data_IF_126224655335
#
_entry.id   IF_126224655335
#
_cell.length_a   1.000
_cell.length_b   1.000
_cell.length_c   1.000
_cell.angle_alpha   90.00
_cell.angle_beta   90.00
_cell.angle_gamma   90.00
#
_symmetry.space_group_name_H-M   'P 1'
#
loop_
_entity.id
_entity.type
_entity.pdbx_description
1 polymer ?
#
# COMPACT_ATOMS: atom_id res chain seq x y z
N UNK A 1 -2.59 5.38 12.48
CA UNK A 1 -4.38 6.01 12.08
C UNK A 1 -4.99 7.47 12.69
N UNK A 2 -4.57 7.72 13.36
CA UNK A 2 -5.28 9.00 13.44
C UNK A 2 -5.39 10.49 12.53
N UNK A 3 -4.45 10.15 11.60
CA UNK A 3 -3.92 11.08 10.40
C UNK A 3 -5.12 10.46 9.49
N UNK A 4 -5.16 9.33 9.56
CA UNK A 4 -6.46 8.51 8.68
C UNK A 4 -8.20 8.71 8.98
N UNK A 5 -7.83 8.32 10.27
CA UNK A 5 -9.22 8.81 11.01
C UNK A 5 -10.00 10.26 11.04
N UNK A 6 -8.92 11.44 10.45
CA UNK A 6 -9.23 12.52 10.13
C UNK A 6 -9.71 12.68 8.99
N UNK A 7 -8.78 11.92 7.96
CA UNK A 7 -9.31 12.38 6.39
C UNK A 7 -10.79 11.34 6.33
N UNK A 8 -11.09 10.52 6.93
CA UNK A 8 -12.04 10.05 6.50
C UNK A 8 -13.38 9.88 6.81
N UNK A 9 -13.39 11.64 7.76
CA UNK A 9 -14.30 12.43 7.98
C UNK A 9 -14.42 13.43 6.80
N UNK A 10 -13.59 13.37 6.19
CA UNK A 10 -13.55 14.75 4.57
C UNK A 10 -13.94 13.64 3.12
N UNK A 11 -13.19 12.93 2.85
CA UNK A 11 -13.08 12.05 2.31
C UNK A 11 -13.31 10.07 2.26
N UNK A 12 -13.31 9.62 1.05
CA UNK A 12 -13.57 8.00 0.82
C UNK A 12 -12.17 8.28 0.91
N UNK A 13 -11.56 6.78 2.16
CA UNK A 13 -10.30 6.73 2.06
C UNK A 13 -10.31 5.19 1.71
N UNK A 14 -8.94 4.84 1.07
CA UNK A 14 -8.33 3.48 1.17
C UNK A 14 -6.87 3.82 1.41
N UNK A 15 -6.62 2.75 2.16
CA UNK A 15 -5.14 2.16 3.23
C UNK A 15 -4.49 1.38 1.79
N UNK A 16 -3.27 1.48 1.15
CA UNK A 16 -2.67 0.72 0.86
C UNK A 16 -1.82 0.52 1.59
N UNK A 17 -1.22 -0.83 2.28
CA UNK A 17 -0.02 -1.04 3.12
C UNK A 17 0.94 -1.94 2.95
N UNK A 18 2.28 -1.84 3.11
CA UNK A 18 3.29 -2.92 3.22
C UNK A 18 3.47 -3.35 4.17
N UNK A 19 5.07 -3.93 4.65
CA UNK A 19 5.23 -4.52 5.99
C UNK A 19 4.31 -5.93 6.85
N UNK A 20 3.93 -6.61 6.07
CA UNK A 20 2.86 -7.63 6.34
C UNK A 20 4.80 -8.65 6.96
N UNK A 21 5.60 -8.73 5.84
CA UNK A 21 6.90 -9.47 6.31
C UNK A 21 7.44 -9.18 7.52
N UNK A 22 7.50 -7.88 8.15
CA UNK A 22 8.72 -7.11 9.26
C UNK A 22 7.12 -7.64 10.38
N UNK A 23 5.98 -7.70 10.02
CA UNK A 23 4.87 -7.53 11.22
C UNK A 23 5.56 -9.55 11.34
N UNK A 24 5.40 -10.42 10.58
CA UNK A 24 5.81 -12.02 10.52
C UNK A 24 6.95 -12.06 11.07
N UNK A 25 8.42 -11.24 10.95
CA UNK A 25 9.40 -11.55 10.99
C UNK A 25 9.58 -11.17 12.61
N UNK A 26 8.82 -10.20 13.17
CA UNK A 26 8.55 -9.92 14.88
C UNK A 26 8.07 -11.31 15.67
N UNK A 27 7.28 -12.24 14.89
CA UNK A 27 7.32 -13.91 15.31
C UNK A 27 7.29 -15.08 15.10
N UNK A 28 8.32 -14.72 14.13
CA UNK A 28 9.49 -15.99 13.22
C UNK A 28 10.97 -15.15 12.71
N UNK A 29 12.00 -15.72 13.76
CA UNK A 29 12.90 -15.23 13.52
C UNK A 29 13.79 -15.92 12.20
N UNK A 30 13.25 -15.98 10.72
CA UNK A 30 14.21 -16.37 9.76
C UNK A 30 15.28 -15.79 8.73
N UNK A 31 15.62 -15.81 8.22
CA UNK A 31 15.92 -15.03 6.99
C UNK A 31 15.09 -14.74 6.23
N UNK A 32 15.42 -13.07 5.66
CA UNK A 32 14.46 -12.47 4.75
C UNK A 32 15.18 -12.33 3.10
N UNK A 33 16.21 -13.50 2.79
CA UNK A 33 16.79 -13.05 1.49
C UNK A 33 15.79 -14.24 0.87
N UNK A 34 15.60 -14.92 0.86
CA UNK A 34 14.96 -16.46 0.41
C UNK A 34 13.58 -15.50 0.43
N UNK A 35 12.82 -15.86 -1.08
CA UNK A 35 11.57 -15.67 -1.31
C UNK A 35 10.91 -16.17 -0.58
N UNK A 36 10.39 -17.55 -0.52
CA UNK A 36 9.31 -19.10 0.51
C UNK A 36 9.91 -18.19 2.12
N UNK A 37 11.03 -18.27 2.26
CA UNK A 37 10.91 -17.38 3.62
C UNK A 37 10.07 -16.13 3.60
N UNK A 38 9.35 -14.94 2.75
CA UNK A 38 9.34 -14.24 2.50
C UNK A 38 7.49 -14.16 2.19
N UNK A 39 7.30 -14.78 1.64
CA UNK A 39 6.27 -15.17 1.69
C UNK A 39 5.48 -15.95 3.05
N UNK A 40 5.82 -16.99 3.73
CA UNK A 40 6.02 -17.63 5.09
C UNK A 40 5.80 -16.45 5.86
N UNK A 41 7.05 -15.12 5.93
CA UNK A 41 6.49 -14.46 7.16
C UNK A 41 5.04 -13.42 6.72
N UNK A 42 5.29 -13.17 5.61
CA UNK A 42 3.99 -12.49 5.11
C UNK A 42 2.91 -13.15 5.51
N UNK A 43 2.79 -14.11 5.08
CA UNK A 43 1.32 -14.95 6.18
C UNK A 43 1.12 -15.50 7.37
N UNK A 44 2.51 -14.85 8.12
CA UNK A 44 2.39 -14.80 9.56
C UNK A 44 2.06 -13.56 9.62
N UNK A 45 2.52 -12.57 8.97
CA UNK A 45 2.54 -10.99 9.44
C UNK A 45 1.28 -10.38 9.00
N UNK A 46 0.73 -10.66 7.66
CA UNK A 46 -0.53 -9.77 7.49
C UNK A 46 -1.68 -9.90 8.18
N UNK A 47 -2.09 -10.66 8.98
CA UNK A 47 -3.00 -11.04 9.81
C UNK A 47 -3.01 -10.25 10.89
N UNK A 48 -1.98 -10.27 12.05
CA UNK A 48 -1.23 -9.53 13.10
C UNK A 48 -1.11 -8.10 12.35
N UNK A 49 -0.57 -7.65 11.16
CA UNK A 49 -0.84 -6.38 10.86
C UNK A 49 -2.06 -5.19 10.85
N UNK A 50 -3.16 -6.36 10.21
CA UNK A 50 -4.57 -6.06 10.20
C UNK A 50 -5.05 -6.14 11.63
N UNK A 51 -4.26 -6.78 13.05
CA UNK A 51 -5.28 -6.71 13.68
C UNK A 51 -4.22 -5.25 14.89
N UNK A 52 -3.20 -4.97 14.37
CA UNK A 52 -2.95 -3.47 14.49
C UNK A 52 -3.56 -2.76 14.11
N UNK A 53 -4.15 -2.16 12.60
CA UNK A 53 -4.59 -1.05 12.91
C UNK A 53 -5.86 -1.37 12.91
N UNK A 54 -6.74 -2.10 13.22
CA UNK A 54 -7.87 -2.14 13.95
C UNK A 54 -8.13 -2.14 15.29
N UNK A 55 -6.97 -2.57 16.05
CA UNK A 55 -6.51 -2.33 17.44
C UNK A 55 -6.91 -0.78 17.53
N UNK A 56 -5.86 -0.09 16.64
CA UNK A 56 -5.79 1.64 16.78
C UNK A 56 -6.64 2.48 16.09
N UNK A 57 -7.49 1.71 15.29
CA UNK A 57 -8.69 2.16 14.70
C UNK A 57 -9.87 2.60 15.50
N UNK A 58 -9.97 1.40 16.75
CA UNK A 58 -11.14 0.65 17.58
C UNK A 58 -11.29 2.56 18.11
N UNK A 59 -10.46 3.07 18.91
CA UNK A 59 -9.93 4.14 19.38
C UNK A 59 -10.55 5.41 18.65
N UNK A 60 -10.70 5.10 17.53
CA UNK A 60 -11.56 6.23 16.88
C UNK A 60 -13.04 5.77 16.32
N UNK A 61 -13.62 4.95 16.45
CA UNK A 61 -14.89 3.95 16.54
C UNK A 61 -15.08 3.56 15.07
N UNK A 62 -13.71 3.07 14.48
CA UNK A 62 -13.60 2.80 12.96
C UNK A 62 -13.05 1.26 13.04
N UNK A 63 -13.67 0.78 11.67
CA UNK A 63 -12.95 -0.67 11.38
C UNK A 63 -12.34 -0.42 10.19
N UNK A 64 -11.38 -1.82 9.98
CA UNK A 64 -10.35 -1.76 8.57
C UNK A 64 -11.08 -3.42 8.32
N UNK A 65 -11.46 -3.14 7.20
CA UNK A 65 -11.24 -4.35 6.08
C UNK A 65 -10.12 -5.37 5.55
N UNK A 66 -9.66 -5.77 5.86
CA UNK A 66 -8.58 -6.76 4.58
C UNK A 66 -8.64 -6.90 3.22
N UNK A 67 -8.13 -6.14 2.11
CA UNK A 67 -8.28 -6.92 0.80
C UNK A 67 -6.69 -7.29 0.63
N UNK A 68 -6.64 -8.00 -0.19
CA UNK A 68 -5.51 -8.63 -0.90
C UNK A 68 -5.59 -8.82 -1.90
N UNK A 69 -4.98 -8.47 -2.46
CA UNK A 69 -4.92 -8.16 -4.14
C UNK A 69 -3.17 -8.76 -5.23
N UNK A 70 -3.56 -8.89 -6.47
CA UNK A 70 -2.49 -8.84 -7.15
C UNK A 70 -2.46 -8.27 -8.26
N UNK A 71 -1.01 -7.43 -9.09
CA UNK A 71 -1.39 -6.81 -9.95
C UNK A 71 -2.20 -7.77 -11.36
N UNK A 72 -2.30 -9.43 -11.23
CA UNK A 72 -3.17 -10.21 -12.06
C UNK A 72 -4.57 -9.87 -11.81
N UNK A 73 -5.39 -9.13 -10.19
CA UNK A 73 -6.23 -9.21 -10.36
C UNK A 73 -6.67 -8.18 -10.84
N UNK A 74 -6.07 -7.23 -11.17
CA UNK A 74 -6.28 -6.14 -12.15
C UNK A 74 -6.32 -6.43 -13.58
N UNK A 75 -5.68 -7.22 -13.86
CA UNK A 75 -5.56 -7.35 -15.47
C UNK A 75 -7.29 -8.05 -15.86
N UNK A 76 -7.75 -8.92 -14.74
CA UNK A 76 -9.10 -9.38 -14.79
C UNK A 76 -10.14 -8.77 -13.84
N UNK A 77 -10.43 -8.02 -15.48
CA UNK A 77 -12.20 -7.44 -15.28
C UNK A 77 -13.10 -7.80 -14.24
N UNK A 78 -13.37 -9.23 -14.13
CA UNK A 78 -14.08 -9.71 -13.03
C UNK A 78 -13.51 -9.39 -11.75
N UNK A 79 -11.95 -9.82 -11.30
CA UNK A 79 -11.72 -9.61 -9.92
C UNK A 79 -11.75 -8.20 -9.80
N UNK A 80 -11.52 -7.34 -10.75
CA UNK A 80 -11.18 -5.86 -9.88
C UNK A 80 -12.98 -5.53 -9.99
N UNK A 81 -14.11 -5.96 -10.73
CA UNK A 81 -15.03 -5.29 -10.68
C UNK A 81 -15.43 -6.15 -8.97
N UNK A 82 -15.23 -7.66 -8.45
CA UNK A 82 -15.67 -8.06 -7.43
C UNK A 82 -14.45 -7.07 -6.14
N UNK A 83 -13.10 -7.13 -6.22
CA UNK A 83 -12.48 -5.91 -5.29
C UNK A 83 -13.47 -5.07 -5.08
N UNK A 84 -13.20 -4.26 -5.77
CA UNK A 84 -14.18 -3.05 -6.22
C UNK A 84 -15.76 -2.55 -5.48
N UNK A 85 -16.58 -3.46 -5.57
CA UNK A 85 -17.98 -3.99 -5.08
C UNK A 85 -17.45 -3.96 -3.10
N UNK A 86 -16.71 -4.60 -2.82
CA UNK A 86 -16.77 -4.98 -1.60
C UNK A 86 -15.64 -3.42 -0.92
N UNK A 87 -15.17 -2.93 -1.59
CA UNK A 87 -14.53 -1.82 -1.42
C UNK A 87 -15.50 -0.57 -1.59
N UNK A 88 -16.22 -0.68 -2.49
CA UNK A 88 -17.19 0.54 -2.03
C UNK A 88 -18.25 0.39 -1.48
N UNK A 89 -18.42 -0.74 -0.94
CA UNK A 89 -19.65 -1.10 0.58
C UNK A 89 -18.24 -1.41 1.52
N UNK A 90 -17.54 -1.06 1.54
CA UNK A 90 -17.07 -0.86 2.74
C UNK A 90 -17.02 0.37 2.96
N UNK A 91 -16.63 1.55 2.25
CA UNK A 91 -16.83 2.63 2.37
C UNK A 91 -17.72 3.48 2.78
N UNK A 92 -19.41 2.79 2.08
CA UNK A 92 -20.24 3.36 2.43
C UNK A 92 -20.98 2.78 3.67
N UNK A 93 -20.02 1.93 4.22
CA UNK A 93 -20.59 1.41 5.77
C UNK A 93 -19.14 2.44 6.86
N UNK A 94 -18.85 3.15 6.22
CA UNK A 94 -17.58 3.89 7.27
C UNK A 94 -16.12 3.34 7.44
N UNK A 95 -16.12 1.94 6.74
CA UNK A 95 -15.09 0.95 7.20
C UNK A 95 -14.09 1.51 6.40
N UNK A 96 -12.96 1.35 6.76
CA UNK A 96 -11.26 1.34 6.29
C UNK A 96 -11.39 0.54 5.29
N UNK A 97 -10.95 0.66 3.64
CA UNK A 97 -10.22 -0.61 2.85
C UNK A 97 -8.82 -1.15 2.84
N UNK A 98 -8.56 -1.76 3.72
CA UNK A 98 -6.82 -1.84 3.57
C UNK A 98 -6.95 -2.90 2.83
N UNK A 99 -5.99 -2.37 2.12
CA UNK A 99 -5.20 -3.44 0.50
C UNK A 99 -3.67 -3.70 1.16
N UNK A 100 -3.39 -4.88 0.81
CA UNK A 100 -1.96 -5.28 0.87
C UNK A 100 -2.01 -6.42 -0.85
N UNK A 101 -0.64 -6.30 -1.30
CA UNK A 101 -0.23 -7.42 -1.71
C UNK A 101 -0.74 -8.86 -1.43
N UNK A 102 -0.79 -9.88 -2.84
CA UNK A 102 -1.21 -11.19 -1.51
C UNK A 102 -0.55 -11.78 -2.06
N UNK A 103 0.71 -11.89 -1.27
CA UNK A 103 2.59 -12.45 -1.00
C UNK A 103 2.30 -13.50 -1.34
N UNK A 104 1.21 -14.45 -1.06
CA UNK A 104 1.51 -15.93 -1.24
C UNK A 104 1.22 -16.52 -2.36
N UNK A 105 0.37 -15.45 -3.70
CA UNK A 105 0.32 -16.16 -4.66
C UNK A 105 1.05 -14.99 -6.09
N UNK A 106 1.59 -13.76 -5.35
CA UNK A 106 2.19 -12.75 -6.02
C UNK A 106 3.85 -12.77 -6.11
N UNK A 107 4.67 -13.24 -6.84
CA UNK A 107 6.32 -12.45 -6.48
C UNK A 107 6.76 -11.58 -7.14
N UNK A 108 5.91 -10.41 -7.82
CA UNK A 108 6.18 -9.32 -8.25
C UNK A 108 7.03 -8.37 -7.32
N UNK A 109 6.05 -7.88 -6.62
CA UNK A 109 6.03 -6.94 -5.49
C UNK A 109 7.71 -7.34 -4.77
N UNK A 110 7.08 -8.72 -4.00
CA UNK A 110 8.37 -9.35 -3.47
C UNK A 110 9.80 -9.04 -3.88
N UNK A 111 9.98 -9.27 -4.96
CA UNK A 111 11.15 -8.81 -6.12
C UNK A 111 11.65 -7.69 -6.45
N UNK A 112 10.30 -6.88 -6.73
CA UNK A 112 10.67 -5.13 -7.57
C UNK A 112 8.95 -4.47 -7.28
N UNK A 113 9.41 -3.58 -6.31
CA UNK A 113 8.55 -2.65 -5.53
C UNK A 113 7.69 -2.87 -4.51
N UNK A 114 7.76 -1.91 -3.84
CA UNK A 114 6.78 -1.34 -2.59
C UNK A 114 5.63 -0.91 -2.08
N UNK A 115 4.54 -1.54 -3.54
CA UNK A 115 3.12 -1.70 -3.21
C UNK A 115 2.93 -0.34 -3.88
N UNK A 116 4.20 0.26 -5.09
CA UNK A 116 3.79 1.57 -5.26
C UNK A 116 3.08 1.48 -6.55
N UNK A 117 3.41 0.55 -7.61
CA UNK A 117 2.07 0.25 -8.04
C UNK A 117 1.19 -0.18 -8.28
N UNK A 118 1.03 -1.47 -7.09
CA UNK A 118 -0.21 -1.48 -6.30
C UNK A 118 -1.10 -0.59 -5.95
N UNK A 119 -0.64 0.46 -4.96
CA UNK A 119 -1.26 1.38 -5.07
C UNK A 119 -1.80 2.54 -6.06
N UNK A 120 -1.26 2.71 -7.58
CA UNK A 120 -1.16 3.52 -8.55
C UNK A 120 -2.81 2.60 -9.22
N UNK A 121 -2.25 1.24 -9.43
CA UNK A 121 -3.64 0.07 -9.88
C UNK A 121 -5.04 0.72 -8.71
N UNK A 122 -4.67 0.31 -7.84
CA UNK A 122 -5.69 0.64 -6.67
C UNK A 122 -6.43 1.97 -6.87
N UNK A 123 -5.90 3.35 -7.31
CA UNK A 123 -5.99 4.44 -7.46
C UNK A 123 -6.98 4.06 -8.75
N UNK A 124 -6.57 4.12 -9.62
CA UNK A 124 -7.08 3.68 -11.06
C UNK A 124 -8.39 3.30 -11.11
N UNK A 125 -8.43 2.01 -10.81
CA UNK A 125 -9.43 0.76 -11.16
C UNK A 125 -10.83 0.67 -9.78
N UNK A 126 -10.54 1.72 -8.79
CA UNK A 126 -10.85 1.82 -7.97
C UNK A 126 -12.18 3.18 -7.93
N UNK A 127 -11.65 4.20 -9.13
CA UNK A 127 -11.85 5.69 -9.35
C UNK A 127 -11.49 6.67 -8.22
N UNK A 128 -10.56 6.43 -7.65
CA UNK A 128 -9.94 7.24 -6.53
C UNK A 128 -9.41 8.31 -7.04
N UNK A 129 -9.28 9.91 -6.88
CA UNK A 129 -9.36 10.83 -7.06
C UNK A 129 -8.06 11.43 -7.37
N UNK A 130 -6.92 10.63 -6.35
CA UNK A 130 -5.39 11.10 -6.06
C UNK A 130 -4.84 9.84 -4.59
N UNK A 131 -3.80 9.51 -5.63
CA UNK A 131 -2.81 8.71 -4.55
C UNK A 131 -2.02 9.56 -3.77
N UNK A 132 -1.72 9.28 -2.70
CA UNK A 132 -1.01 9.80 -1.93
C UNK A 132 0.49 8.96 -0.82
N UNK A 133 1.61 8.81 -1.48
CA UNK A 133 2.49 7.95 -0.99
C UNK A 133 3.28 8.57 -0.12
N UNK A 134 3.28 8.08 1.71
CA UNK A 134 3.97 8.47 1.91
C UNK A 134 5.25 7.98 2.10
N UNK A 135 6.20 8.08 1.97
CA UNK A 135 7.33 7.68 2.05
C UNK A 135 8.65 8.27 3.33
N UNK A 136 9.77 7.29 3.44
CA UNK A 136 11.32 8.29 4.07
C UNK A 136 11.49 9.40 3.24
N UNK A 137 11.71 9.36 1.86
CA UNK A 137 11.56 10.30 0.72
C UNK A 137 10.10 11.11 0.75
N UNK A 138 10.91 12.79 1.16
CA UNK A 138 9.60 13.42 1.51
C UNK A 138 9.29 14.58 0.24
N UNK A 139 9.87 13.92 -0.73
CA UNK A 139 9.47 14.41 -2.16
C UNK A 139 10.99 14.35 -3.34
N UNK A 140 9.80 14.45 -4.73
CA UNK A 140 10.75 14.32 -5.49
C UNK A 140 11.91 15.75 -5.95
N UNK A 141 13.18 15.62 -6.25
CA UNK A 141 14.34 15.98 -6.14
C UNK A 141 15.28 16.25 -7.64
N UNK A 142 15.82 17.51 -8.01
CA UNK A 142 16.57 17.43 -9.19
C UNK A 142 17.57 16.68 -9.14
N UNK A 143 18.37 16.66 -8.11
CA UNK A 143 19.13 15.56 -7.73
C UNK A 143 19.25 14.81 -6.47
N UNK A 144 19.78 13.56 -6.38
CA UNK A 144 20.17 13.32 -4.99
C UNK A 144 20.22 13.67 -3.63
N UNK A 145 19.06 13.95 -3.21
CA UNK A 145 19.03 14.87 -1.87
C UNK A 145 20.08 14.22 -0.89
N UNK A 146 20.31 13.11 -0.32
CA UNK A 146 21.25 12.57 0.72
C UNK A 146 23.25 13.00 0.13
N UNK A 147 23.43 13.04 -1.21
CA UNK A 147 24.32 13.29 -1.75
C UNK A 147 24.64 14.76 -2.00
N UNK A 148 23.60 15.54 -2.24
CA UNK A 148 23.45 16.89 -2.51
C UNK A 148 23.08 17.88 -1.85
N UNK A 149 23.62 18.53 -0.78
CA UNK A 149 23.11 19.82 -0.07
C UNK A 149 22.36 20.87 -0.88
N UNK A 150 22.44 21.03 -2.09
CA UNK A 150 21.94 21.92 -2.78
C UNK A 150 21.07 21.64 -3.71
N UNK A 151 20.25 19.96 -3.51
CA UNK A 151 19.50 19.62 -4.44
C UNK A 151 18.51 20.52 -3.82
N UNK A 152 16.75 20.51 -4.78
CA UNK A 152 16.01 21.19 -5.17
C UNK A 152 14.80 20.45 -5.17
N UNK A 153 13.86 20.50 -4.13
CA UNK A 153 12.84 19.72 -4.40
C UNK A 153 11.46 20.31 -5.85
N UNK A 154 11.33 19.16 -6.46
CA UNK A 154 10.37 19.83 -7.90
C UNK A 154 9.13 19.53 -7.12
N UNK A 155 8.52 20.62 -6.90
CA UNK A 155 7.08 21.18 -6.26
C UNK A 155 5.75 20.63 -6.71
N UNK A 156 6.18 20.34 -8.21
CA UNK A 156 4.92 20.45 -9.19
C UNK A 156 5.68 19.62 -10.48
N UNK A 157 5.02 18.09 -10.72
CA UNK A 157 6.08 17.19 -11.94
C UNK A 157 4.84 17.10 -12.95
N UNK A 158 4.64 17.50 -14.13
CA UNK A 158 3.54 17.28 -14.74
C UNK A 158 3.17 16.60 -15.64
N UNK A 159 4.59 15.84 -15.78
CA UNK A 159 5.28 14.99 -17.05
C UNK A 159 6.59 14.20 -16.35
N UNK A 160 6.17 12.72 -16.94
CA UNK A 160 7.57 11.96 -16.17
C UNK A 160 8.50 11.79 -17.51
N UNK A 161 9.68 12.34 -17.18
CA UNK A 161 11.14 12.28 -18.00
C UNK A 161 11.10 10.30 -18.46
N UNK A 162 11.25 9.73 -19.09
CA UNK A 162 12.00 8.35 -19.81
C UNK A 162 13.09 8.61 -19.08
N UNK A 163 14.58 9.63 -18.96
CA UNK A 163 15.09 9.47 -18.04
C UNK A 163 15.44 9.32 -16.83
N UNK A 164 13.81 9.23 -16.12
CA UNK A 164 14.05 8.92 -14.78
C UNK A 164 13.61 7.44 -14.35
N UNK A 165 13.10 7.01 -15.17
CA UNK A 165 12.86 5.72 -15.30
C UNK A 165 13.71 4.13 -15.52
N UNK A 166 14.95 4.97 -15.95
CA UNK A 166 16.05 4.15 -16.14
C UNK A 166 16.66 4.41 -14.43
N UNK A 167 16.82 2.96 -14.08
CA UNK A 167 17.12 2.73 -12.80
C UNK A 167 18.37 1.96 -12.74
#
# INVERSE_FOLDING_TARGET
>A
VAFLAKLMEKYEVILVTSAAISAGHAKLDIDRKNLINKQVLAAIGQPFLISVYNELLAKFGKLGGQILLTGKDFDSRKATKHAKNAIDMMINLGILPIINENDATAIEEIVFGDNDSLSAYATYFFDADLLVILSDIDGFYDKNPSEFSDAKRLEKITHIKEEWLQA
#
